data_IF_078546675669
#
_entry.id   IF_078546675669
#
_cell.length_a   1.000
_cell.length_b   1.000
_cell.length_c   1.000
_cell.angle_alpha   90.00
_cell.angle_beta   90.00
_cell.angle_gamma   90.00
#
_symmetry.space_group_name_H-M   'P 1'
#
loop_
_entity.id
_entity.type
_entity.pdbx_description
1 polymer ?
#
# COMPACT_ATOMS: atom_id res chain seq x y z
N UNK A 1 3.68 43.26 -73.40
CA UNK A 1 4.44 42.53 -72.68
C UNK A 1 5.71 43.10 -72.51
N UNK A 2 6.15 43.32 -71.56
CA UNK A 2 7.11 43.23 -71.36
C UNK A 2 8.09 42.68 -70.53
N UNK A 3 9.08 42.30 -71.26
CA UNK A 3 10.20 41.04 -71.53
C UNK A 3 11.03 41.94 -70.03
N UNK A 4 10.79 41.13 -69.06
CA UNK A 4 12.07 41.47 -67.91
C UNK A 4 13.28 40.85 -68.05
N UNK A 5 14.43 42.22 -68.34
CA UNK A 5 15.66 41.95 -68.55
C UNK A 5 16.06 40.53 -67.83
N UNK A 6 17.17 39.75 -68.02
CA UNK A 6 17.53 38.62 -67.45
C UNK A 6 18.22 39.10 -66.42
N UNK A 7 19.00 40.50 -66.11
CA UNK A 7 19.84 40.63 -65.06
C UNK A 7 18.69 41.00 -63.60
N UNK A 8 17.43 41.02 -63.95
CA UNK A 8 16.73 41.72 -62.65
C UNK A 8 15.88 40.32 -61.80
N UNK A 9 16.15 39.08 -62.90
CA UNK A 9 15.92 38.00 -62.02
C UNK A 9 16.74 37.12 -60.91
N UNK A 10 18.23 37.34 -61.62
CA UNK A 10 19.33 37.39 -60.66
C UNK A 10 19.59 37.98 -59.74
N UNK A 11 18.82 39.46 -59.89
CA UNK A 11 19.19 40.04 -58.37
C UNK A 11 17.42 39.63 -57.40
N UNK A 12 16.57 39.30 -57.89
CA UNK A 12 15.68 38.65 -56.87
C UNK A 12 16.38 37.30 -56.58
N UNK A 13 17.20 36.28 -57.19
CA UNK A 13 17.57 35.01 -56.58
C UNK A 13 18.24 35.44 -55.64
N UNK A 14 19.28 36.53 -55.14
CA UNK A 14 20.10 36.68 -54.35
C UNK A 14 19.18 37.05 -52.59
N UNK A 15 18.34 37.21 -52.74
CA UNK A 15 17.44 37.58 -51.77
C UNK A 15 16.87 36.59 -51.14
N UNK A 16 17.06 35.41 -50.74
CA UNK A 16 17.25 34.56 -50.28
C UNK A 16 17.81 34.71 -48.70
N UNK A 17 17.48 35.27 -47.66
CA UNK A 17 17.47 35.66 -45.99
C UNK A 17 17.79 34.50 -45.83
N UNK A 18 18.67 33.63 -45.34
CA UNK A 18 19.21 32.66 -44.59
C UNK A 18 18.04 32.75 -43.26
N UNK A 19 18.39 31.32 -42.53
CA UNK A 19 17.69 30.78 -41.18
C UNK A 19 18.17 31.90 -40.72
N UNK A 20 17.42 33.35 -39.73
CA UNK A 20 17.78 33.81 -39.01
C UNK A 20 18.49 33.25 -37.47
N UNK A 21 19.43 33.69 -37.83
CA UNK A 21 20.55 32.60 -36.29
C UNK A 21 19.54 33.27 -34.98
N UNK A 22 19.26 31.80 -34.35
CA UNK A 22 18.35 32.37 -32.96
C UNK A 22 19.16 33.87 -32.28
N UNK A 23 18.54 34.56 -31.96
CA UNK A 23 18.93 35.29 -31.12
C UNK A 23 19.81 35.14 -29.48
N UNK A 24 21.17 35.76 -29.37
CA UNK A 24 21.04 35.57 -28.20
C UNK A 24 20.39 35.66 -26.98
N UNK A 25 19.32 36.53 -26.90
CA UNK A 25 18.54 36.72 -26.39
C UNK A 25 17.01 35.41 -26.16
N UNK A 26 17.06 35.40 -27.23
CA UNK A 26 16.41 34.13 -27.02
C UNK A 26 16.76 32.49 -26.75
N UNK A 27 18.01 32.67 -27.07
CA UNK A 27 18.98 31.48 -26.32
C UNK A 27 18.75 31.28 -24.63
N UNK A 28 19.30 32.72 -24.32
CA UNK A 28 19.01 32.74 -22.74
C UNK A 28 17.59 32.50 -22.10
N UNK A 29 16.68 33.47 -22.52
CA UNK A 29 15.71 33.02 -22.25
C UNK A 29 15.28 31.41 -22.22
N UNK A 30 15.04 31.08 -23.53
CA UNK A 30 15.54 29.32 -23.30
C UNK A 30 15.79 28.31 -21.97
N UNK A 31 17.40 28.61 -21.76
CA UNK A 31 18.09 28.13 -20.96
C UNK A 31 17.38 28.71 -19.50
N UNK A 32 16.89 29.89 -18.93
CA UNK A 32 16.04 30.37 -18.11
C UNK A 32 15.03 29.33 -17.75
N UNK A 33 14.01 29.14 -19.05
CA UNK A 33 12.71 28.34 -18.76
C UNK A 33 13.61 27.21 -18.70
N UNK A 34 14.23 26.46 -19.06
CA UNK A 34 14.69 25.15 -18.66
C UNK A 34 15.04 24.98 -17.18
N UNK A 35 15.67 25.79 -16.78
CA UNK A 35 16.10 25.94 -15.37
C UNK A 35 15.16 25.88 -14.49
N UNK A 36 13.83 26.80 -14.71
CA UNK A 36 12.45 26.73 -14.13
C UNK A 36 11.99 25.89 -13.91
N UNK A 37 11.74 24.97 -15.12
CA UNK A 37 10.68 23.63 -15.04
C UNK A 37 12.22 22.61 -14.77
N UNK A 38 13.33 22.72 -14.52
CA UNK A 38 14.16 21.50 -13.85
C UNK A 38 13.98 21.48 -12.19
N UNK A 39 14.10 23.03 -12.05
CA UNK A 39 13.65 23.08 -10.27
C UNK A 39 12.60 22.99 -10.06
N UNK A 40 11.17 23.39 -10.84
CA UNK A 40 9.72 23.27 -10.54
C UNK A 40 9.91 21.59 -10.31
N UNK A 41 10.19 20.46 -10.71
CA UNK A 41 10.05 19.34 -11.01
C UNK A 41 10.92 18.90 -9.44
N UNK A 42 12.12 19.21 -9.71
CA UNK A 42 12.73 19.11 -8.17
C UNK A 42 11.90 19.60 -7.18
N UNK A 43 11.38 20.48 -6.76
CA UNK A 43 10.92 20.96 -5.82
C UNK A 43 9.34 19.95 -5.74
N UNK A 44 8.56 19.44 -6.70
CA UNK A 44 7.86 18.79 -6.47
C UNK A 44 7.78 17.02 -6.11
N UNK A 45 9.17 16.70 -7.14
CA UNK A 45 9.38 15.64 -6.36
C UNK A 45 10.19 15.58 -4.50
N UNK A 46 10.59 16.87 -4.82
CA UNK A 46 11.25 16.96 -2.90
C UNK A 46 10.18 17.29 -2.08
N UNK A 47 9.17 17.61 -2.70
CA UNK A 47 7.66 18.20 -1.73
C UNK A 47 7.42 16.58 -1.42
N UNK A 48 7.23 15.74 -2.69
CA UNK A 48 6.43 14.73 -2.69
C UNK A 48 7.41 13.27 -1.85
N UNK A 49 8.48 13.68 -2.00
CA UNK A 49 9.46 12.84 -0.77
C UNK A 49 9.88 13.10 0.58
N UNK A 50 9.08 14.42 0.71
CA UNK A 50 8.92 15.50 2.12
C UNK A 50 7.75 14.68 2.97
N UNK A 51 6.45 14.62 2.09
CA UNK A 51 5.31 14.20 2.31
C UNK A 51 5.88 12.87 3.04
N UNK A 52 6.10 11.78 2.41
CA UNK A 52 6.71 10.39 2.12
C UNK A 52 7.89 10.54 3.40
N UNK A 53 8.48 11.07 3.02
CA UNK A 53 9.76 10.94 4.75
C UNK A 53 9.05 11.33 5.71
N UNK A 54 8.09 12.56 6.01
CA UNK A 54 7.12 13.10 7.04
C UNK A 54 6.38 11.88 7.44
N UNK A 55 5.95 10.78 6.55
CA UNK A 55 5.64 9.45 6.94
C UNK A 55 5.73 8.43 7.70
N UNK A 56 7.07 8.58 7.01
CA UNK A 56 8.29 7.34 7.40
C UNK A 56 8.67 7.42 8.70
N UNK A 57 8.95 9.00 9.06
CA UNK A 57 10.16 9.41 10.06
C UNK A 57 8.42 9.26 11.18
N UNK A 58 7.10 9.68 10.77
CA UNK A 58 6.51 9.53 12.10
C UNK A 58 5.78 8.02 12.65
N UNK A 59 6.09 7.47 11.34
CA UNK A 59 5.44 5.61 11.63
C UNK A 59 6.54 5.57 12.65
N UNK A 60 8.25 5.71 12.22
CA UNK A 60 9.08 5.09 13.06
C UNK A 60 9.37 5.87 14.23
N UNK A 61 9.24 7.07 14.27
CA UNK A 61 8.30 7.81 15.45
C UNK A 61 7.55 7.51 16.65
N UNK A 62 6.39 6.86 16.16
CA UNK A 62 5.30 6.14 16.69
C UNK A 62 5.69 4.87 17.22
N UNK A 63 6.68 4.42 16.48
CA UNK A 63 7.05 2.81 17.05
C UNK A 63 8.48 3.71 18.13
N UNK A 64 9.08 4.14 17.89
CA UNK A 64 9.96 4.43 19.12
C UNK A 64 9.37 5.05 19.82
N UNK A 65 8.09 6.01 19.78
CA UNK A 65 7.58 6.44 21.05
C UNK A 65 6.65 5.52 22.20
N UNK A 66 6.40 4.40 21.42
CA UNK A 66 5.67 3.39 21.72
C UNK A 66 6.79 2.43 22.29
N UNK A 67 8.08 1.85 21.75
CA UNK A 67 8.89 1.29 22.20
C UNK A 67 9.90 2.09 23.65
N UNK A 68 10.13 3.62 23.58
CA UNK A 68 10.08 4.29 24.84
C UNK A 68 9.18 4.39 26.23
N UNK A 69 8.09 4.26 25.55
CA UNK A 69 6.74 3.87 26.38
C UNK A 69 6.54 3.09 27.62
N UNK A 70 7.16 1.52 26.15
CA UNK A 70 7.24 0.44 26.88
C UNK A 70 8.67 0.16 27.95
N UNK A 71 9.42 1.04 27.65
CA UNK A 71 10.98 0.51 28.48
C UNK A 71 10.94 1.96 29.47
N UNK A 72 10.05 2.90 29.70
CA UNK A 72 9.74 3.61 30.82
C UNK A 72 8.71 3.04 31.34
N UNK A 73 7.60 2.22 31.23
CA UNK A 73 6.63 1.19 32.10
C UNK A 73 7.45 0.03 33.00
N UNK A 74 8.44 -0.62 32.02
CA UNK A 74 9.54 -1.70 31.78
C UNK A 74 10.56 -1.21 33.24
N UNK A 75 10.83 0.18 33.49
CA UNK A 75 11.94 0.66 34.66
C UNK A 75 10.84 0.75 36.10
N UNK A 76 9.65 0.53 36.28
CA UNK A 76 8.84 0.62 37.42
C UNK A 76 8.09 -0.52 37.88
N UNK A 77 8.86 -1.85 37.08
CA UNK A 77 7.63 -3.07 37.64
C UNK A 77 8.25 -4.20 36.41
N UNK A 78 9.59 -4.78 37.25
CA UNK A 78 9.71 -6.88 36.77
C UNK A 78 8.54 -6.99 37.24
N UNK A 79 7.30 -7.15 36.61
CA UNK A 79 5.90 -7.51 37.06
C UNK A 79 5.35 -8.27 35.41
N UNK A 80 4.93 -9.43 34.71
CA UNK A 80 4.26 -9.68 33.83
C UNK A 80 4.58 -9.57 32.02
N UNK A 81 5.46 -9.90 31.61
CA UNK A 81 5.33 -10.55 30.06
C UNK A 81 3.49 -11.04 29.81
N UNK A 82 3.23 -9.87 29.53
CA UNK A 82 1.54 -10.32 29.25
C UNK A 82 1.02 -12.07 28.68
N UNK A 83 0.92 -12.48 29.08
CA UNK A 83 0.08 -13.59 28.83
C UNK A 83 -1.28 -13.37 27.92
N UNK A 84 -0.51 -12.80 26.26
CA UNK A 84 -1.39 -12.40 25.50
C UNK A 84 -1.73 -13.45 24.68
N UNK A 85 -2.62 -13.96 23.89
CA UNK A 85 -2.91 -15.43 23.09
C UNK A 85 -2.35 -15.61 22.02
N UNK A 86 -1.82 -16.28 21.43
CA UNK A 86 -0.55 -16.74 20.66
C UNK A 86 -1.45 -16.91 19.24
N UNK A 87 -2.46 -17.60 19.47
CA UNK A 87 -3.86 -18.28 18.48
C UNK A 87 -5.13 -17.42 18.29
N UNK A 88 -5.20 -17.26 17.21
CA UNK A 88 -6.89 -16.80 16.49
C UNK A 88 -7.32 -17.74 15.59
N UNK A 89 -8.55 -18.33 16.05
CA UNK A 89 -9.31 -18.75 16.10
C UNK A 89 -10.90 -18.17 14.91
N UNK A 90 -10.41 -17.92 13.35
CA UNK A 90 -11.63 -16.98 12.85
C UNK A 90 -12.67 -17.98 12.47
N UNK A 91 -13.97 -17.69 12.75
CA UNK A 91 -15.11 -18.50 12.20
C UNK A 91 -15.62 -17.67 11.38
N UNK A 92 -15.51 -18.15 9.71
CA UNK A 92 -16.27 -17.68 8.95
C UNK A 92 -17.91 -18.24 8.28
N UNK A 93 -18.21 -18.00 7.48
CA UNK A 93 -19.74 -18.46 6.88
C UNK A 93 -18.79 -19.39 6.18
N UNK A 94 -17.69 -19.40 5.54
CA UNK A 94 -17.36 -20.91 4.66
C UNK A 94 -16.31 -21.88 5.66
N UNK A 95 -16.09 -21.51 6.74
CA UNK A 95 -15.22 -22.64 7.35
C UNK A 95 -14.28 -21.64 8.41
N UNK A 96 -13.52 -22.29 9.08
CA UNK A 96 -12.74 -22.25 10.56
C UNK A 96 -11.33 -21.90 9.87
N UNK A 97 -10.69 -20.63 10.17
CA UNK A 97 -9.06 -20.67 10.04
C UNK A 97 -8.47 -20.52 11.34
N UNK A 98 -7.03 -21.23 11.39
CA UNK A 98 -6.64 -20.77 12.38
C UNK A 98 -5.24 -20.13 12.78
N UNK A 99 -4.95 -18.82 13.24
CA UNK A 99 -3.75 -18.25 12.80
C UNK A 99 -2.59 -18.22 14.28
N UNK A 100 -1.88 -17.84 13.91
CA UNK A 100 -0.31 -17.83 14.86
C UNK A 100 -0.49 -16.45 15.11
N UNK A 101 -0.37 -15.88 15.36
CA UNK A 101 0.19 -14.11 16.03
C UNK A 101 1.47 -14.09 16.10
N UNK A 102 2.31 -13.17 15.25
CA UNK A 102 3.92 -12.88 15.14
C UNK A 102 4.37 -11.95 15.89
N UNK A 103 4.10 -11.93 17.32
CA UNK A 103 4.43 -10.81 17.80
C UNK A 103 5.28 -9.61 17.92
N UNK A 104 6.73 -10.66 17.62
CA UNK A 104 7.86 -10.50 17.49
C UNK A 104 8.38 -9.05 16.47
N UNK A 105 6.93 -9.34 15.59
CA UNK A 105 7.65 -8.76 14.09
C UNK A 105 6.59 -7.08 14.32
N UNK A 106 5.40 -7.32 14.83
CA UNK A 106 4.27 -5.82 14.73
C UNK A 106 3.66 -6.61 16.59
N UNK A 107 4.45 -5.33 17.49
CA UNK A 107 3.57 -5.86 18.55
C UNK A 107 2.91 -5.14 18.81
N UNK A 108 2.51 -3.85 18.58
CA UNK A 108 1.68 -2.90 18.82
C UNK A 108 0.17 -3.28 17.76
N UNK A 109 0.76 -3.45 16.56
CA UNK A 109 -0.40 -4.14 15.80
C UNK A 109 -1.57 -5.41 16.29
N UNK A 110 -0.37 -6.59 16.47
CA UNK A 110 -1.09 -7.31 17.73
C UNK A 110 -2.07 -6.65 18.85
N UNK A 111 -1.57 -6.11 19.53
CA UNK A 111 -2.26 -5.83 20.75
C UNK A 111 -3.60 -5.08 20.20
N UNK A 112 -3.42 -3.85 19.31
CA UNK A 112 -4.44 -3.25 18.58
C UNK A 112 -5.72 -4.59 18.21
N UNK A 113 -5.19 -5.01 17.54
CA UNK A 113 -6.35 -6.53 16.69
C UNK A 113 -6.88 -7.28 17.99
N UNK A 114 -6.28 -7.48 19.36
CA UNK A 114 -6.27 -8.67 20.09
C UNK A 114 -7.21 -8.04 21.02
N UNK A 115 -7.17 -6.84 20.87
CA UNK A 115 -7.99 -5.29 21.63
C UNK A 115 -9.40 -5.70 20.96
N UNK A 116 -9.54 -5.43 19.63
CA UNK A 116 -10.54 -5.56 18.77
C UNK A 116 -11.68 -6.80 18.90
N UNK A 117 -10.99 -8.25 18.64
CA UNK A 117 -11.17 -8.90 18.88
C UNK A 117 -12.01 -9.33 20.46
N UNK A 118 -11.76 -8.44 21.39
CA UNK A 118 -12.10 -9.02 22.65
C UNK A 118 -13.35 -8.05 22.66
N UNK A 119 -13.59 -6.69 21.57
CA UNK A 119 -14.88 -6.01 21.91
C UNK A 119 -15.65 -7.13 20.95
N UNK A 120 -15.58 -7.67 20.40
CA UNK A 120 -16.17 -8.50 18.96
C UNK A 120 -16.30 -7.59 17.71
N UNK A 121 -15.28 -6.64 17.47
CA UNK A 121 -15.19 -5.97 16.30
C UNK A 121 -15.56 -6.66 14.98
N UNK A 122 -15.23 -7.73 14.89
CA UNK A 122 -14.94 -8.58 13.65
C UNK A 122 -16.05 -9.47 13.42
N UNK A 123 -17.38 -9.26 14.70
CA UNK A 123 -17.94 -9.96 14.54
C UNK A 123 -19.36 -9.72 13.65
N UNK A 124 -19.64 -10.60 12.36
CA UNK A 124 -20.40 -9.83 11.40
C UNK A 124 -19.94 -9.71 10.67
N UNK A 125 -18.61 -8.70 10.40
CA UNK A 125 -17.70 -8.25 9.41
C UNK A 125 -17.66 -8.72 7.98
N UNK A 126 -18.02 -8.37 6.76
CA UNK A 126 -17.99 -9.37 5.58
C UNK A 126 -16.38 -9.09 5.32
N UNK A 127 -16.24 -9.69 4.26
CA UNK A 127 -14.81 -9.66 3.28
C UNK A 127 -15.17 -8.58 2.43
N UNK A 128 -14.66 -7.51 1.88
CA UNK A 128 -14.78 -6.32 1.40
C UNK A 128 -14.14 -6.40 -0.26
N UNK A 129 -13.09 -7.53 -0.35
CA UNK A 129 -12.29 -7.35 -1.29
C UNK A 129 -12.14 -8.81 -1.02
N UNK A 130 -11.87 -9.25 -2.46
CA UNK A 130 -11.61 -10.66 -2.78
C UNK A 130 -10.90 -10.75 -4.15
N UNK A 131 -9.35 -11.01 -4.14
CA UNK A 131 -8.92 -10.33 -5.17
C UNK A 131 -8.28 -12.05 -5.38
N UNK A 132 -8.26 -12.61 -6.51
CA UNK A 132 -7.49 -14.45 -6.67
C UNK A 132 -6.10 -13.78 -7.07
N UNK A 133 -5.03 -14.97 -6.28
CA UNK A 133 -4.25 -14.97 -6.65
C UNK A 133 -2.99 -13.74 -5.94
N UNK A 134 -4.13 -13.03 -5.24
CA UNK A 134 -3.39 -11.65 -4.54
C UNK A 134 -3.65 -11.45 -2.75
N UNK A 135 -4.93 -11.09 -2.50
CA UNK A 135 -5.11 -10.57 -1.58
C UNK A 135 -6.63 -10.66 -0.74
N UNK A 136 -6.92 -11.48 0.32
CA UNK A 136 -8.90 -11.25 0.96
C UNK A 136 -8.33 -10.01 1.91
N UNK A 137 -9.36 -8.78 1.53
CA UNK A 137 -9.52 -8.01 2.35
C UNK A 137 -10.77 -7.65 3.52
N UNK A 138 -10.43 -7.51 4.79
CA UNK A 138 -11.63 -7.94 5.82
C UNK A 138 -11.27 -6.41 6.86
N UNK A 139 -12.37 -6.46 7.80
CA UNK A 139 -12.47 -5.34 8.68
C UNK A 139 -13.37 -3.85 8.72
N UNK A 140 -12.90 -3.16 8.89
CA UNK A 140 -13.99 -2.15 9.21
C UNK A 140 -13.56 -1.08 8.33
N UNK A 141 -14.10 -0.53 7.78
CA UNK A 141 -14.20 1.01 6.80
C UNK A 141 -14.57 0.29 5.35
N UNK A 142 -15.76 0.60 4.52
CA UNK A 142 -16.14 -0.18 3.17
C UNK A 142 -15.29 0.66 2.18
N UNK A 143 -14.66 1.58 2.21
CA UNK A 143 -14.14 2.61 1.65
C UNK A 143 -12.95 3.33 1.32
N UNK A 144 -12.02 3.10 2.17
CA UNK A 144 -10.85 4.03 2.80
C UNK A 144 -9.41 3.07 2.21
N UNK A 145 -9.76 1.79 2.17
CA UNK A 145 -8.13 1.77 1.21
C UNK A 145 -8.34 1.96 -0.09
N UNK A 146 -7.06 3.27 -0.73
CA UNK A 146 -6.93 3.31 -1.80
C UNK A 146 -7.14 2.64 -2.92
N UNK A 147 -8.38 2.31 -3.22
CA UNK A 147 -8.85 1.45 -4.17
C UNK A 147 -8.01 -0.03 -4.48
N UNK A 148 -8.61 -0.73 -4.42
CA UNK A 148 -7.94 -2.62 -4.92
C UNK A 148 -7.64 -1.95 -5.94
N UNK A 149 -8.27 -1.64 -6.65
CA UNK A 149 -7.87 -0.91 -8.35
C UNK A 149 -6.20 -0.68 -8.36
N UNK A 150 -6.39 0.48 -7.49
CA UNK A 150 -4.90 1.14 -6.63
C UNK A 150 -3.43 -0.21 -7.29
N UNK A 151 -3.72 -1.18 -6.30
CA UNK A 151 -3.30 -1.98 -6.15
C UNK A 151 -2.63 -3.00 -6.79
N UNK A 152 -4.00 -3.45 -7.59
CA UNK A 152 -3.81 -4.44 -9.04
C UNK A 152 -3.25 -3.59 -9.79
N UNK A 153 -3.47 -2.18 -9.93
CA UNK A 153 -2.99 -1.69 -11.29
C UNK A 153 -1.47 -1.72 -11.19
N UNK A 154 -0.65 -1.51 -9.96
CA UNK A 154 0.79 -1.32 -9.15
C UNK A 154 1.23 -2.64 -9.86
N UNK A 155 0.52 -4.18 -9.47
CA UNK A 155 0.90 -5.22 -9.73
C UNK A 155 1.25 -5.35 -11.47
N UNK A 156 0.22 -5.14 -11.91
CA UNK A 156 0.24 -4.93 -13.65
C UNK A 156 1.55 -3.67 -13.99
N UNK A 157 2.00 -3.16 -13.98
CA UNK A 157 2.96 -2.11 -14.06
C UNK A 157 4.87 -2.65 -13.51
N UNK A 158 4.77 -3.46 -12.71
CA UNK A 158 5.89 -3.68 -12.03
C UNK A 158 6.15 -4.76 -12.42
N UNK A 159 6.90 -5.09 -13.66
CA UNK A 159 7.07 -7.08 -14.43
C UNK A 159 8.79 -7.62 -13.50
N UNK A 160 8.91 -6.82 -12.42
CA UNK A 160 10.65 -7.47 -11.89
C UNK A 160 10.24 -6.60 -10.72
N UNK A 161 10.51 -7.44 -9.53
CA UNK A 161 11.15 -7.64 -8.24
C UNK A 161 11.56 -8.86 -7.44
N UNK A 162 12.71 -8.74 -7.20
CA UNK A 162 13.33 -10.14 -6.07
C UNK A 162 11.97 -10.70 -4.51
N UNK A 163 12.54 -11.67 -4.43
CA UNK A 163 12.02 -12.56 -3.57
C UNK A 163 12.48 -12.12 -2.29
N UNK A 164 11.80 -11.19 -1.54
CA UNK A 164 11.64 -10.95 -0.34
C UNK A 164 10.44 -11.54 0.56
N UNK A 165 11.72 -12.89 1.19
CA UNK A 165 10.80 -13.58 2.35
C UNK A 165 9.81 -13.29 3.07
N UNK A 166 9.17 -12.15 3.48
CA UNK A 166 8.29 -11.50 3.99
C UNK A 166 7.37 -11.30 3.69
N UNK A 167 6.69 -11.83 2.43
CA UNK A 167 5.20 -12.07 2.47
C UNK A 167 5.15 -13.67 1.30
N UNK A 168 5.29 -14.60 2.25
CA UNK A 168 4.32 -15.74 2.01
C UNK A 168 2.50 -15.53 1.44
N UNK A 169 2.47 -16.63 0.69
CA UNK A 169 0.59 -16.82 1.21
C UNK A 169 0.63 -17.36 2.31
N UNK A 170 -0.86 -17.06 2.65
CA UNK A 170 -1.79 -17.47 4.18
C UNK A 170 -1.11 -16.81 5.10
N UNK A 171 -0.80 -15.49 4.73
CA UNK A 171 -0.10 -13.92 5.99
C UNK A 171 -0.95 -13.14 6.23
N UNK A 172 -1.11 -12.82 7.25
CA UNK A 172 -1.84 -12.30 8.15
C UNK A 172 -1.33 -10.64 8.06
N UNK A 173 -2.03 -9.51 8.00
CA UNK A 173 -1.48 -8.20 7.80
C UNK A 173 -2.51 -7.19 7.83
N UNK A 174 -1.90 -6.01 7.97
CA UNK A 174 -2.05 -4.73 7.31
C UNK A 174 -1.84 -3.83 7.12
N UNK A 175 -2.34 -3.17 6.03
CA UNK A 175 -1.71 -1.67 5.18
C UNK A 175 -1.79 -0.30 5.41
N UNK A 176 -2.40 -0.32 6.59
CA UNK A 176 -2.85 1.48 7.51
C UNK A 176 -2.77 1.42 8.74
N UNK A 177 -1.39 2.19 9.70
CA UNK A 177 -1.48 2.22 10.41
C UNK A 177 -1.84 3.51 10.98
N UNK A 178 -2.58 4.75 9.79
CA UNK A 178 -3.02 5.44 10.25
C UNK A 178 -5.07 5.73 10.24
N UNK A 179 -4.98 4.40 11.10
CA UNK A 179 -6.18 4.00 11.38
C UNK A 179 -7.00 5.69 11.87
N UNK A 180 -8.29 6.31 11.34
CA UNK A 180 -8.66 6.84 12.70
C UNK A 180 -9.11 6.20 13.83
N UNK A 181 -9.80 6.66 14.98
CA UNK A 181 -9.58 5.85 15.97
C UNK A 181 -10.34 4.48 16.06
N UNK A 182 -10.88 4.19 14.99
CA UNK A 182 -12.44 3.01 15.36
C UNK A 182 -12.11 2.72 14.04
N UNK A 183 -11.16 2.34 13.15
CA UNK A 183 -11.66 1.16 11.78
C UNK A 183 -10.33 0.69 12.22
N UNK A 184 -10.40 -0.84 12.08
CA UNK A 184 -9.39 -1.75 11.73
C UNK A 184 -9.03 -2.42 10.29
N UNK A 185 -8.66 -2.28 9.54
CA UNK A 185 -8.50 -3.52 8.11
C UNK A 185 -7.42 -4.93 8.34
N UNK A 186 -7.83 -5.76 7.74
CA UNK A 186 -6.62 -6.57 7.65
C UNK A 186 -6.66 -6.96 6.74
N UNK A 187 -6.01 -8.25 6.03
CA UNK A 187 -5.59 -8.71 5.06
C UNK A 187 -5.15 -10.04 4.97
N UNK A 188 -5.73 -10.67 3.83
CA UNK A 188 -4.89 -12.55 4.21
C UNK A 188 -4.20 -12.16 2.55
N UNK A 189 -3.25 -12.55 2.96
CA UNK A 189 -2.21 -13.12 1.40
C UNK A 189 -2.85 -14.66 0.98
N UNK A 190 -3.09 -14.48 -0.29
CA UNK A 190 -3.09 -16.24 -0.93
C UNK A 190 -2.07 -16.26 -1.91
N UNK A 191 -1.35 -15.45 -2.80
CA UNK A 191 0.15 -16.30 -3.33
C UNK A 191 1.19 -14.94 -2.42
N UNK A 192 2.59 -15.39 -2.71
CA UNK A 192 3.35 -14.33 -2.47
C UNK A 192 3.26 -12.56 -3.60
N UNK A 193 3.60 -12.04 -1.98
CA UNK A 193 3.11 -10.47 -3.26
C UNK A 193 4.32 -9.16 -2.49
N UNK A 194 5.76 -9.56 -3.16
CA UNK A 194 6.87 -8.76 -3.37
C UNK A 194 6.41 -7.23 -3.18
N UNK A 195 5.63 -7.15 -3.95
CA UNK A 195 5.13 -5.39 -4.48
C UNK A 195 4.31 -4.75 -3.64
N UNK A 196 4.13 -5.39 -2.44
CA UNK A 196 3.73 -4.71 -1.18
C UNK A 196 4.33 -4.65 0.30
N UNK A 197 5.93 -5.24 -0.10
CA UNK A 197 6.26 -5.13 1.20
C UNK A 197 6.81 -3.95 1.87
N UNK A 198 6.69 -3.18 1.73
CA UNK A 198 6.72 -1.31 2.25
C UNK A 198 5.66 -1.05 3.16
N UNK A 199 4.70 -1.70 2.59
CA UNK A 199 3.23 -1.26 3.01
C UNK A 199 2.35 -1.93 3.80
N UNK A 200 2.70 -3.23 3.76
CA UNK A 200 2.15 -4.62 4.47
C UNK A 200 3.00 -4.88 5.76
N UNK A 201 2.13 -4.88 6.66
CA UNK A 201 2.63 -5.09 8.14
C UNK A 201 1.82 -6.52 8.35
N UNK A 202 3.25 -7.52 8.21
CA UNK A 202 2.63 -8.98 9.00
C UNK A 202 2.49 -9.34 10.64
N UNK A 203 1.53 -9.40 10.70
CA UNK A 203 1.51 -9.96 12.33
C UNK A 203 0.55 -11.08 12.80
N UNK A 204 0.77 -12.23 11.24
CA UNK A 204 0.43 -13.39 11.76
C UNK A 204 0.45 -14.14 10.61
N UNK A 205 0.30 -15.72 10.95
CA UNK A 205 -0.12 -16.89 9.30
C UNK A 205 -1.01 -17.46 9.55
N UNK A 206 -1.40 -18.45 8.66
CA UNK A 206 -2.38 -19.68 8.74
C UNK A 206 -1.54 -20.47 9.09
N UNK A 207 -2.10 -21.53 10.43
CA UNK A 207 -1.46 -22.40 10.66
C UNK A 207 -3.13 -23.89 10.48
N UNK A 208 -3.59 -23.45 9.88
CA UNK A 208 -4.78 -24.57 9.69
C UNK A 208 -6.03 -23.63 8.91
N UNK A 209 -7.04 -24.22 8.01
CA UNK A 209 -7.56 -23.90 7.25
C UNK A 209 -7.16 -23.07 6.09
N UNK A 210 -6.14 -23.16 5.38
CA UNK A 210 -6.01 -22.86 4.37
C UNK A 210 -6.95 -23.18 3.21
N UNK A 211 -7.42 -24.40 3.04
CA UNK A 211 -8.71 -24.52 2.48
C UNK A 211 -9.45 -23.95 2.59
N UNK A 212 -10.03 -23.30 3.40
CA UNK A 212 -11.06 -22.21 3.65
C UNK A 212 -10.72 -21.10 2.88
N UNK A 213 -9.20 -20.46 3.46
CA UNK A 213 -9.01 -19.41 2.66
C UNK A 213 -9.09 -19.22 0.97
N UNK A 214 -8.97 -20.84 0.54
CA UNK A 214 -8.77 -21.00 -0.50
C UNK A 214 -10.34 -21.10 -1.33
N UNK A 215 -10.88 -21.45 -0.25
CA UNK A 215 -12.69 -21.07 -0.74
C UNK A 215 -13.05 -20.00 -1.02
N UNK A 216 -13.05 -19.54 -0.01
CA UNK A 216 -12.98 -17.85 -0.20
C UNK A 216 -12.69 -17.23 -1.30
N UNK A 217 -11.40 -17.55 -1.48
CA UNK A 217 -10.48 -16.80 -2.90
C UNK A 217 -11.48 -16.89 -3.97
N UNK A 218 -11.97 -18.29 -4.29
CA UNK A 218 -12.70 -18.99 -5.46
C UNK A 218 -14.12 -18.23 -5.69
N UNK A 219 -14.65 -17.78 -4.37
CA UNK A 219 -15.88 -16.52 -4.83
C UNK A 219 -15.91 -15.68 -5.98
N UNK A 220 -17.31 -15.64 -6.85
CA UNK A 220 -17.37 -15.19 -7.52
C UNK A 220 -17.57 -13.61 -7.02
N UNK A 221 -16.61 -12.92 -7.83
CA UNK A 221 -16.70 -11.15 -7.57
C UNK A 221 -17.26 -10.56 -8.57
N UNK A 222 -17.55 -9.31 -8.00
CA UNK A 222 -17.56 -8.16 -9.55
C UNK A 222 -16.64 -7.49 -9.83
N UNK A 223 -16.87 -6.18 -11.02
CA UNK A 223 -15.74 -5.69 -11.50
C UNK A 223 -15.28 -5.13 -10.20
N UNK A 224 -15.43 -5.07 -9.02
CA UNK A 224 -14.73 -4.33 -8.03
C UNK A 224 -14.23 -4.84 -6.90
N UNK A 225 -13.68 -6.06 -7.43
CA UNK A 225 -13.43 -7.27 -6.61
C UNK A 225 -14.27 -7.70 -5.09
N UNK A 226 -15.42 -7.55 -5.36
CA UNK A 226 -16.48 -7.14 -4.24
C UNK A 226 -17.01 -8.62 -4.38
N UNK A 227 -17.26 -9.47 -3.37
CA UNK A 227 -18.07 -11.13 -3.42
C UNK A 227 -19.25 -10.79 -3.92
N UNK A 228 -19.94 -11.45 -4.97
CA UNK A 228 -21.41 -11.29 -5.24
C UNK A 228 -22.73 -12.38 -4.00
N UNK A 229 -21.50 -13.28 -3.83
CA UNK A 229 -22.27 -13.77 -2.19
C UNK A 229 -21.30 -13.33 -0.86
N UNK A 230 -22.35 -13.13 -0.33
CA UNK A 230 -21.37 -12.42 1.00
C UNK A 230 -21.01 -13.34 1.76
N UNK A 231 -19.83 -13.23 2.29
CA UNK A 231 -18.64 -13.91 2.64
C UNK A 231 -18.58 -13.01 4.43
N UNK A 232 -18.86 -13.60 5.42
CA UNK A 232 -18.27 -12.84 7.20
C UNK A 232 -17.52 -13.67 7.64
N UNK A 233 -17.27 -12.85 8.74
CA UNK A 233 -16.52 -13.55 10.04
C UNK A 233 -17.82 -13.66 10.98
N UNK A 234 -17.52 -14.85 11.27
CA UNK A 234 -19.38 -15.26 12.45
C UNK A 234 -18.62 -14.83 13.84
N UNK A 235 -17.24 -15.45 13.99
CA UNK A 235 -16.70 -14.84 15.50
C UNK A 235 -15.34 -15.04 15.56
N UNK A 236 -14.60 -14.49 16.59
CA UNK A 236 -13.09 -15.14 16.66
C UNK A 236 -13.15 -15.34 18.09
N UNK A 237 -11.90 -16.33 18.11
CA UNK A 237 -11.64 -16.44 19.09
C UNK A 237 -10.24 -16.80 19.44
N UNK A 238 -9.72 -16.22 20.81
CA UNK A 238 -8.49 -15.92 20.69
C UNK A 238 -8.14 -16.96 22.26
N UNK A 239 -7.17 -17.91 21.67
CA UNK A 239 -6.07 -18.96 22.39
C UNK A 239 -4.81 -18.83 22.72
N UNK A 240 -3.95 -19.34 23.73
CA UNK A 240 -3.04 -19.26 23.87
C UNK A 240 -1.68 -20.68 23.84
N UNK A 241 -3.03 -21.70 23.68
CA UNK A 241 -2.36 -22.89 23.33
C UNK A 241 -3.39 -23.32 22.15
N UNK A 242 -2.75 -24.68 20.80
CA UNK A 242 -3.75 -24.67 20.00
C UNK A 242 -4.57 -26.07 20.65
#
# INVERSE_FOLDING_TARGET
MAKIKPQALLLQSKKKKGPSGIGLPTIITCNVIVILIVISLYCTYKHWQGLWYRSYKRSNQLETEFNNSEKDLESLGETKKYDLPNYVIMNTSKGIVSFELLKDSAPGIVDQFLDLCQKEYFKGVPFHHVIKNFVIQGGGGLNRMGDAEDWTLKRKSDGHLASSEKHEAFMLGTCNVKQESNEFQFLITTSPIPDLDDKLFVFGRIINGEEVIQEIEEVDTDEHYRPKSTVSIVNIILKHEL
#
